data_IF_568158774500
#
_entry.id   IF_568158774500
#
_cell.length_a   1.000
_cell.length_b   1.000
_cell.length_c   1.000
_cell.angle_alpha   90.00
_cell.angle_beta   90.00
_cell.angle_gamma   90.00
#
_symmetry.space_group_name_H-M   'P 1'
#
loop_
_entity.id
_entity.type
_entity.pdbx_description
1 polymer ?
#
# COMPACT_ATOMS: atom_id res chain seq x y z
N UNK A 1 27.05 25.08 -10.85
CA UNK A 1 26.92 23.65 -10.29
C UNK A 1 27.10 24.09 -8.57
N UNK A 2 25.83 24.63 -8.40
CA UNK A 2 25.56 25.75 -7.12
C UNK A 2 25.16 24.61 -6.02
N UNK A 3 24.65 23.28 -6.75
CA UNK A 3 24.09 22.28 -5.28
C UNK A 3 25.73 21.89 -5.02
N UNK A 4 26.58 21.90 -5.59
CA UNK A 4 27.68 21.39 -5.08
C UNK A 4 28.10 22.06 -3.63
N UNK A 5 28.01 23.44 -3.68
CA UNK A 5 28.16 24.40 -2.39
C UNK A 5 27.40 23.89 -1.51
N UNK A 6 26.65 22.72 -1.25
CA UNK A 6 26.21 22.07 -0.29
C UNK A 6 26.69 20.62 -0.23
N UNK A 7 27.95 20.28 -0.86
CA UNK A 7 28.37 19.27 -0.91
C UNK A 7 28.31 18.33 1.17
N UNK A 8 28.91 19.57 1.98
CA UNK A 8 29.43 19.25 3.42
C UNK A 8 27.79 19.41 4.09
N UNK A 9 26.99 19.19 3.57
CA UNK A 9 25.50 19.30 4.41
C UNK A 9 24.15 19.10 3.53
N UNK A 10 24.21 18.88 2.12
CA UNK A 10 22.99 18.42 1.89
C UNK A 10 22.98 17.12 2.42
N UNK A 11 21.34 16.58 2.78
CA UNK A 11 21.24 15.35 3.11
C UNK A 11 19.89 14.64 2.56
N UNK A 12 19.43 15.56 1.95
CA UNK A 12 17.87 15.64 1.13
C UNK A 12 17.70 16.31 0.02
N UNK A 13 17.52 15.65 -1.58
CA UNK A 13 17.80 16.24 -2.74
C UNK A 13 16.28 15.94 -3.45
N UNK A 14 15.37 17.26 -3.66
CA UNK A 14 14.17 16.58 -4.60
C UNK A 14 14.16 17.22 -5.74
N UNK A 15 14.28 16.47 -7.00
CA UNK A 15 14.76 16.71 -8.44
C UNK A 15 12.87 16.70 -8.99
N UNK A 16 12.30 16.21 -8.46
CA UNK A 16 10.75 15.69 -8.89
C UNK A 16 9.86 16.89 -9.84
N UNK A 17 9.72 16.63 -10.84
CA UNK A 17 8.61 17.47 -11.55
C UNK A 17 9.24 18.54 -12.91
N UNK A 18 10.63 17.29 -13.20
CA UNK A 18 11.70 18.45 -13.97
C UNK A 18 11.74 17.27 -15.05
N UNK A 19 12.66 17.21 -16.53
CA UNK A 19 12.37 16.63 -17.71
C UNK A 19 13.54 16.33 -17.62
N UNK A 20 14.13 16.11 -16.51
CA UNK A 20 15.51 15.09 -16.12
C UNK A 20 15.55 13.67 -17.14
N UNK A 21 16.94 13.22 -17.89
CA UNK A 21 17.00 12.32 -18.13
C UNK A 21 18.26 11.21 -17.90
N UNK A 22 18.92 12.43 -17.05
CA UNK A 22 20.25 11.85 -15.73
C UNK A 22 20.61 12.45 -14.70
N UNK A 23 21.37 11.81 -14.27
CA UNK A 23 22.04 12.58 -13.03
C UNK A 23 23.84 12.68 -13.31
N UNK A 24 24.45 13.99 -13.19
CA UNK A 24 26.13 14.29 -12.99
C UNK A 24 26.64 13.44 -12.26
N UNK A 25 27.82 12.56 -12.75
CA UNK A 25 28.65 11.40 -11.81
C UNK A 25 28.99 12.77 -10.55
N UNK A 26 28.99 13.82 -10.47
CA UNK A 26 29.90 15.10 -9.77
C UNK A 26 29.11 14.64 -8.41
N UNK A 27 27.50 14.23 -8.42
CA UNK A 27 26.58 14.12 -7.51
C UNK A 27 27.24 13.28 -6.10
N UNK A 28 28.45 12.28 -6.86
CA UNK A 28 29.17 11.29 -5.85
C UNK A 28 29.49 12.49 -4.91
N UNK A 29 29.90 13.75 -4.88
CA UNK A 29 30.65 14.81 -3.66
C UNK A 29 29.46 14.64 -2.63
N UNK A 30 28.39 14.95 -2.78
CA UNK A 30 27.56 14.87 -1.70
C UNK A 30 27.57 13.48 -1.25
N UNK A 31 28.14 13.73 0.03
CA UNK A 31 28.61 12.59 0.83
C UNK A 31 27.61 12.20 1.86
N UNK A 32 27.20 13.13 2.28
CA UNK A 32 26.21 13.14 3.26
C UNK A 32 24.33 12.84 2.55
N UNK A 33 24.22 12.62 1.34
CA UNK A 33 23.13 12.61 0.48
C UNK A 33 22.47 11.56 1.24
N UNK A 34 21.21 11.36 2.16
CA UNK A 34 20.58 10.45 2.83
C UNK A 34 19.42 9.82 1.59
N UNK A 35 18.54 10.82 0.71
CA UNK A 35 17.06 10.72 -0.03
C UNK A 35 17.30 11.44 -0.88
N UNK A 36 17.18 10.88 -1.98
CA UNK A 36 16.78 11.11 -3.56
C UNK A 36 15.63 11.06 -4.00
N UNK A 37 14.55 12.11 -4.63
CA UNK A 37 13.84 12.15 -5.28
C UNK A 37 13.99 12.67 -6.55
N UNK A 38 13.11 11.95 -7.57
CA UNK A 38 13.39 12.65 -9.03
C UNK A 38 12.32 11.79 -9.71
N UNK A 39 10.77 11.93 -9.02
CA UNK A 39 9.77 11.45 -9.91
C UNK A 39 9.25 11.67 -10.98
N UNK A 40 8.32 11.26 -11.70
CA UNK A 40 7.91 12.77 -12.96
C UNK A 40 8.87 13.51 -13.52
N UNK A 41 10.01 12.43 -14.09
CA UNK A 41 11.04 13.04 -14.73
C UNK A 41 11.28 12.11 -16.15
N UNK A 42 12.25 12.19 -17.08
CA UNK A 42 12.50 11.45 -18.06
C UNK A 42 13.33 10.63 -17.70
N UNK A 43 13.82 9.61 -16.70
CA UNK A 43 14.80 8.54 -16.66
C UNK A 43 14.94 7.43 -17.61
N UNK A 44 15.67 7.13 -18.56
CA UNK A 44 15.27 5.69 -19.35
C UNK A 44 16.05 4.67 -18.12
N UNK A 45 17.03 4.55 -17.57
CA UNK A 45 17.85 4.27 -16.58
C UNK A 45 18.37 4.60 -14.98
N UNK A 46 18.12 3.94 -14.25
CA UNK A 46 18.30 4.27 -12.83
C UNK A 46 20.07 4.72 -13.06
N UNK A 47 20.26 6.43 -12.72
CA UNK A 47 21.71 6.98 -12.91
C UNK A 47 22.77 6.00 -11.92
N UNK A 48 23.61 5.38 -12.19
CA UNK A 48 24.83 4.80 -11.71
C UNK A 48 25.52 5.42 -10.61
N UNK A 49 25.38 6.55 -10.59
CA UNK A 49 26.08 7.30 -9.52
C UNK A 49 25.27 7.40 -8.39
N UNK A 50 24.05 6.63 -8.51
CA UNK A 50 23.16 6.83 -6.74
C UNK A 50 24.16 5.50 -5.95
N UNK A 51 24.19 4.39 -6.52
CA UNK A 51 25.55 3.45 -6.15
C UNK A 51 27.12 3.74 -5.24
N UNK A 52 27.43 4.99 -6.24
CA UNK A 52 28.44 5.82 -5.22
C UNK A 52 28.41 6.34 -4.04
N UNK A 53 27.27 7.02 -3.46
CA UNK A 53 26.91 7.42 -2.84
C UNK A 53 26.32 6.98 -1.29
N UNK A 54 27.81 7.15 -0.26
CA UNK A 54 27.87 6.20 0.70
C UNK A 54 26.99 5.76 1.76
N UNK A 55 26.19 7.44 1.93
CA UNK A 55 25.15 7.58 2.77
C UNK A 55 23.60 7.47 2.57
N UNK A 56 23.08 6.86 1.42
CA UNK A 56 22.21 7.00 0.31
C UNK A 56 21.36 5.58 0.81
N UNK A 57 20.11 6.08 1.49
CA UNK A 57 19.03 5.06 2.02
C UNK A 57 17.71 5.27 1.34
N UNK A 58 17.30 5.90 0.57
CA UNK A 58 16.34 6.16 0.35
C UNK A 58 16.55 6.94 -1.50
N UNK A 59 15.73 5.83 -2.50
CA UNK A 59 15.45 6.34 -3.55
C UNK A 59 14.16 6.25 -4.67
N UNK A 60 13.66 7.54 -4.59
CA UNK A 60 12.30 7.50 -5.68
C UNK A 60 12.45 7.81 -6.77
N UNK A 61 11.91 7.23 -7.88
CA UNK A 61 12.23 7.59 -9.20
C UNK A 61 10.52 7.16 -10.11
N UNK A 62 9.44 7.39 -9.24
CA UNK A 62 8.35 7.27 -9.21
C UNK A 62 7.80 8.09 -10.90
N UNK A 63 7.36 7.45 -11.93
CA UNK A 63 6.82 7.88 -13.16
C UNK A 63 7.76 8.59 -13.84
N UNK A 64 8.48 7.46 -14.54
CA UNK A 64 9.90 8.09 -14.91
C UNK A 64 9.40 6.78 -16.46
N UNK A 65 10.46 6.34 -17.14
CA UNK A 65 10.63 5.73 -18.16
C UNK A 65 11.63 4.42 -18.18
N UNK A 66 11.66 4.58 -16.76
CA UNK A 66 13.03 3.34 -16.36
C UNK A 66 13.00 2.05 -17.08
N UNK A 67 13.88 1.79 -17.55
CA UNK A 67 14.17 0.45 -18.33
C UNK A 67 15.21 -0.66 -17.69
N UNK A 68 16.06 0.03 -17.55
CA UNK A 68 17.18 -0.53 -16.41
C UNK A 68 17.62 0.04 -15.09
N UNK A 69 17.79 -1.31 -14.78
CA UNK A 69 18.21 -0.88 -12.72
C UNK A 69 19.53 -1.57 -13.25
N UNK A 70 20.75 -0.58 -13.38
CA UNK A 70 22.17 -1.82 -13.50
C UNK A 70 22.26 -2.24 -11.60
N UNK A 71 23.25 -2.71 -11.76
CA UNK A 71 24.01 -3.13 -10.69
C UNK A 71 24.16 -2.11 -9.65
N UNK A 72 25.13 -1.34 -10.70
CA UNK A 72 25.86 -0.33 -9.90
C UNK A 72 25.19 0.80 -9.82
N UNK A 73 23.77 0.65 -10.12
CA UNK A 73 22.64 1.60 -9.37
C UNK A 73 22.02 1.90 -8.28
N UNK A 74 22.58 0.60 -7.43
CA UNK A 74 22.25 0.63 -6.18
C UNK A 74 22.85 0.59 -5.06
N UNK A 75 22.50 1.51 -4.18
CA UNK A 75 23.44 2.26 -3.14
C UNK A 75 23.75 0.82 -2.31
N UNK A 76 24.71 1.10 -1.38
CA UNK A 76 25.03 -0.41 0.00
C UNK A 76 23.89 -0.17 0.84
N UNK A 77 24.07 1.31 1.54
CA UNK A 77 22.54 1.71 2.41
C UNK A 77 21.70 1.97 2.08
N UNK A 78 20.99 1.11 0.92
CA UNK A 78 19.77 1.37 0.52
C UNK A 78 18.74 0.39 1.57
N UNK A 79 17.46 1.55 1.70
CA UNK A 79 16.49 1.16 2.59
C UNK A 79 15.12 1.34 2.18
N UNK A 80 15.03 2.03 1.17
CA UNK A 80 14.04 2.48 0.69
C UNK A 80 14.19 2.56 -1.15
N UNK A 81 12.98 1.76 -2.02
CA UNK A 81 13.57 1.58 -3.38
C UNK A 81 12.26 2.10 -4.21
N UNK A 82 11.88 3.27 -4.66
CA UNK A 82 10.36 3.38 -5.29
C UNK A 82 10.56 3.42 -6.72
N UNK A 83 10.08 2.72 -7.76
CA UNK A 83 10.56 3.04 -8.90
C UNK A 83 8.60 2.57 -9.68
N UNK A 84 8.11 2.86 -8.61
CA UNK A 84 6.55 2.96 -9.38
C UNK A 84 6.24 3.47 -10.69
N UNK A 85 5.38 2.66 -11.56
CA UNK A 85 5.08 3.09 -12.68
C UNK A 85 6.38 3.63 -13.74
N UNK A 86 7.06 2.82 -14.19
CA UNK A 86 8.06 2.32 -15.03
C UNK A 86 8.55 1.30 -15.93
N UNK A 87 8.49 1.50 -16.98
CA UNK A 87 9.04 0.52 -18.32
C UNK A 87 10.15 -0.65 -17.61
N UNK A 88 10.61 -1.09 -16.34
CA UNK A 88 11.79 -2.23 -15.63
C UNK A 88 10.66 -3.88 -16.24
N UNK A 89 11.40 -4.46 -16.85
CA UNK A 89 11.70 -5.31 -17.60
C UNK A 89 12.29 -6.95 -16.38
N UNK A 90 12.85 -6.38 -16.17
CA UNK A 90 13.98 -7.09 -15.49
C UNK A 90 14.86 -6.55 -14.19
N UNK A 91 14.35 -7.03 -12.73
CA UNK A 91 16.01 -6.80 -11.68
C UNK A 91 16.99 -7.55 -11.66
N UNK A 92 18.37 -6.77 -11.22
CA UNK A 92 19.48 -6.83 -11.23
C UNK A 92 19.83 -8.33 -9.83
N UNK A 93 20.64 -8.81 -9.77
CA UNK A 93 21.11 -9.96 -8.51
C UNK A 93 21.33 -9.23 -7.89
N UNK A 94 21.81 -8.21 -8.14
CA UNK A 94 22.78 -7.79 -6.80
C UNK A 94 21.51 -6.76 -5.84
N UNK A 95 20.57 -6.61 -6.20
CA UNK A 95 18.96 -6.20 -5.47
C UNK A 95 18.86 -7.17 -4.07
N UNK A 96 19.40 -8.67 -4.00
CA UNK A 96 19.51 -9.10 -3.06
C UNK A 96 20.92 -8.83 -1.83
N UNK A 97 21.61 -8.59 -2.64
CA UNK A 97 22.53 -8.06 -1.78
C UNK A 97 22.38 -6.57 -1.22
N UNK A 98 21.27 -6.17 -0.96
CA UNK A 98 20.81 -5.02 -0.44
C UNK A 98 20.39 -5.49 1.38
N UNK A 99 21.27 -5.63 2.64
CA UNK A 99 20.45 -6.56 3.35
C UNK A 99 19.37 -5.38 4.37
N UNK A 100 19.71 -4.43 4.42
CA UNK A 100 18.54 -3.18 5.01
C UNK A 100 17.55 -2.92 4.22
N UNK A 101 17.34 -3.24 2.84
CA UNK A 101 16.41 -3.06 2.09
C UNK A 101 14.74 -2.96 3.03
N UNK A 102 14.11 -2.26 3.27
CA UNK A 102 12.64 -2.47 4.14
C UNK A 102 11.41 -2.97 3.50
N UNK A 103 11.35 -1.44 2.28
CA UNK A 103 10.43 -1.20 1.22
C UNK A 103 10.63 -1.37 -0.07
N UNK A 104 10.15 -1.76 -0.65
CA UNK A 104 10.02 -2.10 -2.43
C UNK A 104 9.17 -1.97 -3.52
N UNK A 105 9.02 -0.92 -3.76
CA UNK A 105 7.92 -0.45 -4.51
C UNK A 105 8.34 -0.28 -6.16
N UNK A 106 7.12 -1.28 -6.65
CA UNK A 106 7.54 -1.90 -7.93
C UNK A 106 6.37 -1.81 -9.07
N UNK A 107 5.44 -1.50 -8.40
CA UNK A 107 4.08 -1.44 -9.06
C UNK A 107 3.93 -0.62 -10.65
N UNK A 108 3.07 -1.31 -11.37
CA UNK A 108 3.33 -0.35 -12.83
C UNK A 108 4.69 -0.42 -13.20
N UNK A 109 5.13 -1.90 -13.85
CA UNK A 109 6.16 -2.19 -14.35
C UNK A 109 5.71 -3.28 -15.32
N UNK A 110 7.06 -3.80 -16.12
CA UNK A 110 6.87 -4.73 -17.10
C UNK A 110 7.74 -6.20 -16.65
N UNK A 111 7.81 -6.06 -15.23
CA UNK A 111 8.24 -7.39 -14.64
C UNK A 111 8.07 -8.56 -14.64
N UNK A 112 8.87 -9.98 -15.31
CA UNK A 112 8.05 -11.04 -15.82
C UNK A 112 8.73 -11.58 -14.98
N UNK A 113 9.65 -11.82 -13.86
CA UNK A 113 10.17 -12.95 -13.09
C UNK A 113 11.18 -11.95 -12.14
N UNK A 114 11.33 -12.25 -10.74
CA UNK A 114 11.78 -11.75 -10.03
C UNK A 114 13.29 -12.37 -9.70
N UNK A 115 14.36 -11.85 -9.42
CA UNK A 115 15.75 -12.54 -9.51
C UNK A 115 16.22 -13.54 -7.62
N UNK A 116 16.03 -14.79 -8.32
CA UNK A 116 16.11 -15.44 -7.23
C UNK A 116 16.90 -14.56 -5.50
N UNK A 117 18.10 -14.11 -6.26
CA UNK A 117 18.95 -13.51 -4.83
C UNK A 117 17.74 -12.52 -3.89
N UNK A 118 16.57 -12.16 -4.09
CA UNK A 118 15.43 -11.51 -3.26
C UNK A 118 15.28 -12.44 -2.07
N UNK A 119 15.29 -13.66 -2.03
CA UNK A 119 15.54 -14.94 -0.79
C UNK A 119 16.61 -14.05 0.43
N UNK A 120 17.50 -13.19 -0.11
CA UNK A 120 18.60 -12.24 0.74
C UNK A 120 17.99 -11.37 1.35
N UNK A 121 16.98 -11.00 1.43
CA UNK A 121 16.28 -9.86 1.39
C UNK A 121 15.31 -9.81 3.06
N UNK A 122 16.18 -10.17 3.77
CA UNK A 122 15.51 -10.43 5.17
C UNK A 122 15.04 -9.34 5.77
N UNK A 123 15.21 -7.93 5.38
CA UNK A 123 14.57 -7.22 5.94
C UNK A 123 13.50 -6.45 5.29
N UNK A 124 13.18 -7.25 3.86
CA UNK A 124 12.03 -6.86 3.30
C UNK A 124 10.47 -6.51 4.43
N UNK A 125 10.15 -5.79 4.57
CA UNK A 125 8.96 -5.72 4.93
C UNK A 125 7.30 -5.13 4.31
N UNK A 126 7.67 -4.98 3.09
CA UNK A 126 6.86 -3.73 2.05
C UNK A 126 7.56 -4.27 0.72
N UNK A 127 6.37 -5.06 -0.25
CA UNK A 127 6.83 -4.98 -1.45
C UNK A 127 5.40 -4.67 -2.17
N UNK A 128 5.21 -3.84 -3.03
CA UNK A 128 4.54 -3.55 -4.35
C UNK A 128 4.59 -4.19 -5.56
N UNK A 129 4.21 -4.99 -6.00
CA UNK A 129 4.23 -5.23 -7.23
C UNK A 129 3.16 -5.61 -8.10
N UNK A 130 2.11 -5.11 -8.03
CA UNK A 130 0.63 -5.23 -8.71
C UNK A 130 0.90 -4.03 -10.09
N UNK A 131 -0.13 -4.56 -10.87
CA UNK A 131 -0.08 -4.20 -12.54
C UNK A 131 1.76 -4.47 -13.10
N UNK A 132 2.06 -5.58 -12.86
CA UNK A 132 3.21 -5.97 -13.65
C UNK A 132 2.99 -7.48 -14.53
N UNK A 133 3.76 -7.80 -15.22
CA UNK A 133 3.74 -9.25 -16.16
C UNK A 133 4.57 -10.35 -15.82
N UNK A 134 4.43 -10.90 -14.49
CA UNK A 134 4.66 -11.51 -13.44
C UNK A 134 4.13 -13.24 -14.07
N UNK A 135 4.57 -13.88 -14.64
CA UNK A 135 3.80 -15.10 -15.56
C UNK A 135 3.23 -16.44 -14.20
N UNK A 136 3.95 -16.02 -13.29
CA UNK A 136 3.90 -16.60 -11.65
C UNK A 136 4.22 -16.31 -10.65
N UNK A 137 3.02 -16.52 -9.33
CA UNK A 137 3.31 -16.49 -8.24
C UNK A 137 4.70 -16.14 -7.83
N UNK A 138 5.43 -15.19 -7.25
CA UNK A 138 6.99 -14.99 -6.82
C UNK A 138 7.02 -15.71 -5.91
N UNK A 139 7.39 -16.75 -5.31
CA UNK A 139 7.50 -18.17 -4.27
C UNK A 139 8.55 -17.50 -3.44
N UNK A 140 9.39 -17.12 -3.95
CA UNK A 140 10.73 -16.46 -3.29
C UNK A 140 10.38 -15.80 -2.37
N UNK A 141 9.50 -14.94 -2.23
CA UNK A 141 9.26 -14.16 -1.19
C UNK A 141 8.48 -14.69 -0.22
N UNK A 142 7.75 -15.68 -0.17
CA UNK A 142 7.20 -16.66 0.80
C UNK A 142 7.85 -17.22 2.10
N UNK A 143 9.21 -16.99 1.86
CA UNK A 143 10.25 -17.00 3.25
C UNK A 143 10.86 -16.36 3.57
N UNK A 144 10.34 -14.67 3.40
CA UNK A 144 10.82 -13.76 3.76
C UNK A 144 10.50 -13.31 5.34
N UNK A 145 11.07 -13.34 6.41
CA UNK A 145 11.23 -13.65 7.86
C UNK A 145 10.16 -12.04 8.29
N UNK A 146 10.39 -10.83 7.55
CA UNK A 146 9.69 -9.32 7.94
C UNK A 146 8.99 -8.87 7.04
N UNK A 147 8.60 -9.98 6.19
CA UNK A 147 7.35 -9.30 4.71
C UNK A 147 6.40 -9.75 5.11
N UNK A 148 5.39 -8.32 5.80
CA UNK A 148 4.02 -7.96 5.82
C UNK A 148 3.06 -7.83 4.50
N UNK A 149 3.69 -6.69 4.32
CA UNK A 149 2.75 -6.25 3.19
C UNK A 149 3.37 -6.20 1.90
N UNK A 150 2.20 -6.67 0.90
CA UNK A 150 2.42 -7.63 -0.40
C UNK A 150 1.07 -7.23 -1.16
N UNK A 151 1.32 -6.70 -2.13
CA UNK A 151 0.03 -6.36 -2.79
C UNK A 151 0.89 -6.80 -4.32
N UNK A 152 0.17 -7.61 -5.48
CA UNK A 152 0.75 -8.44 -6.91
C UNK A 152 -0.30 -8.31 -7.77
N UNK A 153 -1.92 -8.03 -7.46
CA UNK A 153 -2.82 -7.69 -8.04
C UNK A 153 -2.62 -7.11 -9.55
N UNK A 154 -3.46 -7.89 -10.81
CA UNK A 154 -2.82 -7.32 -12.10
C UNK A 154 -1.51 -7.41 -12.78
N UNK A 155 -1.32 -8.79 -12.52
CA UNK A 155 -0.54 -9.38 -13.06
C UNK A 155 -0.94 -10.46 -13.93
N UNK A 156 -0.70 -11.15 -15.36
CA UNK A 156 -0.69 -12.22 -15.70
C UNK A 156 -1.19 -13.60 -14.76
N UNK A 157 -0.34 -13.89 -13.72
CA UNK A 157 -0.74 -15.22 -12.90
C UNK A 157 -2.30 -14.96 -11.88
N UNK A 158 -2.47 -13.82 -12.06
CA UNK A 158 -3.77 -13.60 -11.57
C UNK A 158 -5.26 -13.93 -12.43
N UNK A 159 -6.00 -14.56 -11.63
CA UNK A 159 -7.31 -14.78 -12.28
C UNK A 159 -8.24 -13.77 -11.74
N UNK A 160 -9.36 -13.40 -12.76
CA UNK A 160 -10.12 -12.37 -11.84
C UNK A 160 -11.52 -13.09 -11.17
N UNK A 161 -12.06 -13.26 -10.98
CA UNK A 161 -13.85 -13.75 -10.81
C UNK A 161 -14.72 -13.46 -11.50
N UNK A 162 -14.83 -15.03 -11.80
CA UNK A 162 -15.95 -15.14 -12.96
C UNK A 162 -17.04 -14.38 -13.20
N UNK A 163 -17.72 -14.00 -11.59
CA UNK A 163 -19.15 -13.32 -11.26
C UNK A 163 -18.95 -12.66 -9.74
N UNK A 164 -18.47 -11.34 -9.93
CA UNK A 164 -18.66 -10.75 -8.54
C UNK A 164 -20.54 -10.32 -8.38
N UNK A 165 -21.55 -10.30 -7.91
CA UNK A 165 -23.15 -10.17 -7.92
C UNK A 165 -22.92 -9.83 -6.32
N UNK A 166 -22.29 -9.04 -5.51
CA UNK A 166 -22.30 -8.66 -4.49
C UNK A 166 -23.11 -7.50 -4.75
N UNK A 167 -22.78 -6.86 -5.06
CA UNK A 167 -23.60 -5.41 -5.08
C UNK A 167 -24.20 -5.09 -6.68
N UNK A 168 -25.34 -4.36 -6.51
CA UNK A 168 -25.77 -4.38 -7.97
C UNK A 168 -25.10 -3.04 -8.92
N UNK A 169 -25.50 -3.76 -9.91
CA UNK A 169 -24.54 -2.13 -11.38
C UNK A 169 -25.81 -1.37 -11.57
N UNK A 170 -25.31 -0.22 -11.47
CA UNK A 170 -25.94 0.98 -11.52
C UNK A 170 -25.03 1.79 -12.40
N UNK A 171 -26.20 3.17 -13.25
CA UNK A 171 -25.22 4.03 -14.04
C UNK A 171 -24.84 5.38 -13.23
N UNK A 172 -24.24 6.03 -14.11
CA UNK A 172 -23.76 7.57 -13.17
C UNK A 172 -25.08 8.56 -13.11
N UNK A 173 -26.32 7.92 -13.78
CA UNK A 173 -27.36 8.51 -13.69
C UNK A 173 -28.17 8.30 -12.20
N UNK A 174 -27.84 7.56 -11.35
CA UNK A 174 -28.10 7.21 -10.05
C UNK A 174 -27.63 8.12 -8.79
N UNK A 175 -26.99 9.04 -9.27
CA UNK A 175 -26.85 9.72 -7.67
C UNK A 175 -26.04 11.20 -9.04
N UNK A 176 -26.15 12.08 -7.77
CA UNK A 176 -25.07 13.60 -8.51
C UNK A 176 -23.70 13.78 -7.33
N UNK A 177 -23.15 14.07 -7.77
CA UNK A 177 -21.52 14.38 -7.27
C UNK A 177 -21.85 15.85 -6.47
N UNK A 178 -21.34 15.72 -5.15
CA UNK A 178 -21.58 16.93 -4.68
C UNK A 178 -20.02 17.50 -4.44
N UNK A 179 -19.34 17.33 -3.67
CA UNK A 179 -17.78 18.06 -3.33
C UNK A 179 -16.96 17.06 -2.81
N UNK A 180 -15.78 16.97 -3.19
CA UNK A 180 -14.88 16.37 -2.95
C UNK A 180 -14.70 16.22 -0.97
N UNK A 181 -14.46 14.32 -0.77
CA UNK A 181 -14.42 14.33 0.44
C UNK A 181 -13.04 13.78 0.76
N UNK A 182 -12.31 13.10 -0.51
CA UNK A 182 -11.06 12.86 -0.68
C UNK A 182 -10.28 12.44 -2.02
N UNK A 183 -9.07 12.86 -1.73
CA UNK A 183 -8.39 12.25 -3.13
C UNK A 183 -7.47 11.69 -2.91
N UNK A 184 -7.64 9.97 -3.56
CA UNK A 184 -5.54 9.16 -3.48
C UNK A 184 -5.31 8.64 -5.00
N UNK A 185 -4.44 8.16 -4.75
CA UNK A 185 -3.40 7.83 -6.34
C UNK A 185 -5.00 6.75 -6.86
N UNK A 186 -5.62 6.14 -6.29
CA UNK A 186 -6.65 5.38 -6.92
C UNK A 186 -8.01 6.38 -7.46
N UNK A 187 -8.62 6.88 -6.46
CA UNK A 187 -9.58 7.93 -7.34
C UNK A 187 -9.55 9.42 -6.20
N UNK A 188 -11.01 9.55 -6.92
CA UNK A 188 -11.73 10.82 -6.26
C UNK A 188 -12.92 10.17 -5.26
N UNK A 189 -13.00 10.25 -4.17
CA UNK A 189 -14.25 10.08 -3.24
C UNK A 189 -14.51 11.38 -2.83
N UNK A 190 -15.87 11.23 -3.57
CA UNK A 190 -16.89 12.32 -3.59
C UNK A 190 -18.12 12.36 -2.87
N UNK A 191 -18.55 12.87 -2.36
CA UNK A 191 -20.11 13.36 -1.18
C UNK A 191 -20.99 12.93 -2.32
N UNK A 192 -22.37 12.27 -2.61
CA UNK A 192 -22.86 12.29 -3.65
C UNK A 192 -24.77 11.95 -2.87
N UNK A 193 -25.39 12.99 -3.57
CA UNK A 193 -26.82 12.54 -3.79
C UNK A 193 -27.31 10.95 -4.44
N UNK A 194 -27.79 10.91 -3.36
CA UNK A 194 -28.25 9.29 -4.34
C UNK A 194 -30.22 9.93 -5.27
N UNK A 195 -30.29 9.27 -6.21
CA UNK A 195 -31.16 9.42 -6.83
C UNK A 195 -32.66 8.06 -7.16
N UNK A 196 -31.63 7.32 -7.71
CA UNK A 196 -32.47 6.54 -8.14
C UNK A 196 -33.14 5.26 -7.30
N UNK A 197 -34.48 6.25 -7.27
CA UNK A 197 -35.85 5.24 -6.21
C UNK A 197 -35.87 3.68 -6.61
N UNK A 198 -35.20 3.19 -7.36
CA UNK A 198 -35.57 1.32 -7.48
C UNK A 198 -34.55 0.96 -6.14
N UNK A 199 -33.77 1.89 -6.23
CA UNK A 199 -32.83 1.20 -4.74
C UNK A 199 -32.99 1.57 -3.14
N UNK A 200 -33.95 1.03 -2.20
CA UNK A 200 -33.68 1.34 -1.03
C UNK A 200 -32.35 1.79 -0.38
N UNK A 201 -31.55 2.84 -1.15
CA UNK A 201 -30.12 3.23 -0.62
C UNK A 201 -30.44 4.67 0.45
N UNK A 202 -29.24 4.81 0.92
CA UNK A 202 -29.09 6.47 1.55
C UNK A 202 -29.63 7.23 0.77
N UNK A 203 -30.21 8.58 1.35
CA UNK A 203 -30.16 9.48 0.29
C UNK A 203 -28.86 10.35 0.23
N UNK A 204 -27.57 9.85 1.07
CA UNK A 204 -26.71 10.76 1.09
C UNK A 204 -25.76 9.47 0.72
N UNK A 205 -24.58 9.63 -0.36
CA UNK A 205 -23.77 8.52 0.05
C UNK A 205 -22.54 8.81 -0.74
N UNK A 206 -21.00 8.03 -0.27
CA UNK A 206 -20.10 8.48 -0.47
C UNK A 206 -19.52 7.39 -1.90
N UNK A 207 -19.11 8.26 -3.52
CA UNK A 207 -18.57 7.85 -4.50
C UNK A 207 -17.39 7.78 -4.46
N UNK A 208 -16.68 6.64 -4.76
CA UNK A 208 -15.42 6.55 -5.27
C UNK A 208 -15.20 6.79 -7.08
N UNK A 209 -14.73 7.50 -7.51
CA UNK A 209 -14.59 7.67 -8.94
C UNK A 209 -13.38 7.24 -9.23
N UNK A 210 -13.28 5.92 -9.75
CA UNK A 210 -11.98 5.92 -10.02
C UNK A 210 -11.39 6.10 -11.30
N UNK A 211 -9.59 6.64 -11.22
CA UNK A 211 -8.68 7.15 -12.25
C UNK A 211 -8.34 5.65 -13.45
N UNK A 212 -8.72 6.23 -15.00
CA UNK A 212 -7.91 4.88 -15.46
C UNK A 212 -6.76 4.35 -15.65
N UNK A 213 -5.62 5.08 -14.67
CA UNK A 213 -4.22 5.35 -15.17
C UNK A 213 -3.67 4.02 -13.80
N UNK A 214 -2.80 3.43 -14.38
CA UNK A 214 -1.99 2.56 -12.95
C UNK A 214 -1.86 3.42 -11.77
N UNK A 215 -1.95 2.89 -10.36
CA UNK A 215 -1.74 3.37 -9.27
C UNK A 215 -0.27 3.55 -8.72
N UNK A 216 -0.03 3.83 -7.58
CA UNK A 216 0.97 3.08 -6.97
C UNK A 216 0.58 2.05 -6.20
N UNK A 217 -0.45 1.25 -6.14
CA UNK A 217 -0.96 0.07 -5.74
C UNK A 217 -1.40 -0.91 -6.51
N UNK A 218 -1.81 -0.59 -8.03
CA UNK A 218 -2.73 -1.75 -9.05
C UNK A 218 -3.07 -0.72 -9.82
N UNK A 219 -4.04 -1.81 -10.30
CA UNK A 219 -5.00 -1.01 -11.47
C UNK A 219 -6.69 -0.31 -10.19
N UNK A 220 -7.21 0.23 -10.94
CA UNK A 220 -8.32 0.41 -9.81
C UNK A 220 -9.73 -0.65 -9.86
N UNK A 221 -9.32 -1.42 -11.39
CA UNK A 221 -10.55 -2.25 -11.25
C UNK A 221 -10.10 -3.77 -10.45
N UNK A 222 -9.23 -3.97 -10.21
CA UNK A 222 -8.45 -4.96 -9.86
C UNK A 222 -9.02 -4.21 -7.79
N UNK A 223 -8.37 -3.21 -7.29
CA UNK A 223 -8.89 -2.87 -6.40
C UNK A 223 -10.52 -3.06 -6.22
N UNK A 224 -11.16 -2.50 -6.93
CA UNK A 224 -12.49 -2.69 -6.70
C UNK A 224 -13.40 -4.56 -6.71
N UNK A 225 -12.59 -5.32 -7.38
CA UNK A 225 -12.72 -6.44 -7.57
C UNK A 225 -12.60 -6.58 -6.20
N UNK A 226 -11.12 -6.97 -5.91
CA UNK A 226 -11.23 -7.33 -4.41
C UNK A 226 -11.82 -6.53 -3.11
N UNK A 227 -12.65 -5.55 -2.98
CA UNK A 227 -13.71 -4.55 -2.60
C UNK A 227 -14.98 -5.74 -2.62
N UNK A 228 -15.40 -6.03 -4.02
CA UNK A 228 -16.45 -6.60 -4.23
C UNK A 228 -16.15 -8.09 -3.87
N UNK A 229 -15.16 -8.75 -3.80
CA UNK A 229 -14.89 -10.14 -3.59
C UNK A 229 -14.71 -10.18 -1.86
N UNK A 230 -14.33 -9.30 -0.93
CA UNK A 230 -14.45 -9.02 0.86
C UNK A 230 -15.44 -9.34 1.06
N UNK A 231 -16.77 -8.69 -0.04
CA UNK A 231 -18.56 -8.65 0.64
C UNK A 231 -18.55 -7.96 1.69
N UNK A 232 -19.94 -8.08 2.84
CA UNK A 232 -20.11 -7.11 3.53
C UNK A 232 -19.79 -7.65 5.01
N UNK A 233 -19.19 -6.62 5.62
CA UNK A 233 -18.75 -6.99 7.03
C UNK A 233 -19.09 -5.97 7.75
N UNK A 234 -19.34 -5.61 9.23
CA UNK A 234 -19.13 -4.45 9.81
C UNK A 234 -18.38 -3.14 9.84
N UNK A 235 -17.69 -3.80 10.05
CA UNK A 235 -16.22 -3.16 10.52
C UNK A 235 -15.35 -2.81 9.15
N UNK A 236 -15.95 -3.13 7.60
CA UNK A 236 -15.36 -2.63 6.34
C UNK A 236 -15.94 -1.49 5.84
N UNK A 237 -15.55 -0.81 4.95
CA UNK A 237 -16.59 0.40 4.09
C UNK A 237 -17.27 -0.55 3.15
N UNK A 238 -18.62 0.01 3.62
CA UNK A 238 -19.75 -1.06 2.83
C UNK A 238 -20.02 -0.39 1.79
N UNK A 239 -19.70 -1.05 1.30
CA UNK A 239 -20.20 -1.24 -0.83
C UNK A 239 -21.63 -1.35 -0.98
N UNK A 240 -21.91 -0.69 -1.59
CA UNK A 240 -23.33 -0.46 -1.89
C UNK A 240 -24.01 -0.25 -3.43
N UNK A 241 -23.30 -0.63 -4.04
CA UNK A 241 -23.28 -0.76 -5.78
C UNK A 241 -21.99 -0.44 -6.64
N UNK A 242 -22.05 -0.79 -8.11
CA UNK A 242 -20.93 -0.77 -8.90
C UNK A 242 -21.30 0.11 -10.17
N UNK A 243 -20.51 0.85 -10.56
CA UNK A 243 -20.78 1.84 -11.84
C UNK A 243 -20.08 1.34 -12.92
N UNK A 244 -20.61 1.07 -13.72
CA UNK A 244 -19.12 0.27 -14.93
C UNK A 244 -20.23 0.83 -16.15
N UNK A 245 -20.80 1.96 -17.09
CA UNK A 245 -21.47 2.15 -17.84
C UNK A 245 -20.88 2.63 -19.26
N UNK A 246 -19.10 2.23 -19.32
CA UNK A 246 -18.59 2.48 -19.97
C UNK A 246 -17.74 3.99 -20.32
N UNK A 247 -18.74 4.78 -19.57
CA UNK A 247 -18.50 6.21 -18.88
C UNK A 247 -17.20 6.27 -17.98
N UNK A 248 -17.36 5.49 -16.99
CA UNK A 248 -16.51 5.90 -15.62
C UNK A 248 -16.93 4.11 -14.42
N UNK A 249 -15.68 4.07 -14.21
CA UNK A 249 -15.74 3.09 -13.35
C UNK A 249 -15.63 3.57 -11.81
N UNK A 250 -16.57 3.46 -11.07
CA UNK A 250 -17.27 3.98 -9.57
C UNK A 250 -17.32 2.56 -8.96
N UNK A 251 -17.25 2.87 -7.31
CA UNK A 251 -17.84 2.38 -6.09
C UNK A 251 -18.44 3.34 -5.76
N UNK A 252 -19.83 2.75 -5.19
CA UNK A 252 -21.08 3.65 -4.02
C UNK A 252 -20.74 3.33 -3.08
N UNK A 253 -21.08 3.93 -1.85
CA UNK A 253 -20.30 3.55 -0.54
C UNK A 253 -21.39 4.13 0.15
N UNK A 254 -21.86 3.49 1.63
CA UNK A 254 -22.53 4.26 2.60
C UNK A 254 -21.43 5.64 3.30
N UNK A 255 -22.34 6.57 3.08
CA UNK A 255 -21.33 7.72 3.84
C UNK A 255 -20.88 7.44 5.32
N UNK A 256 -19.57 7.59 5.71
CA UNK A 256 -19.22 7.51 7.13
C UNK A 256 -19.39 8.28 7.88
N UNK A 257 -19.95 8.21 9.11
CA UNK A 257 -20.65 9.24 10.34
C UNK A 257 -19.06 10.14 10.44
N UNK A 258 -18.99 11.43 10.88
CA UNK A 258 -18.67 12.91 10.88
C UNK A 258 -17.54 12.26 12.41
N UNK A 259 -18.46 11.78 13.14
CA UNK A 259 -17.73 11.16 14.29
C UNK A 259 -16.36 10.31 14.44
N UNK A 260 -16.25 9.44 13.23
CA UNK A 260 -14.85 8.82 13.00
C UNK A 260 -14.11 9.78 12.39
N UNK A 261 -12.47 9.12 12.89
CA UNK A 261 -11.16 9.59 12.28
C UNK A 261 -10.19 8.81 12.30
N UNK A 262 -9.16 8.84 11.96
CA UNK A 262 -8.03 8.54 11.39
C UNK A 262 -7.07 7.87 12.72
N UNK A 263 -7.23 6.90 12.64
CA UNK A 263 -6.86 5.88 13.84
C UNK A 263 -4.99 6.31 14.47
N UNK A 264 -3.88 6.59 12.61
CA UNK A 264 -3.35 6.70 12.82
C UNK A 264 -2.67 7.80 11.38
N UNK A 265 -1.75 7.80 11.92
CA UNK A 265 -0.93 8.66 10.68
C UNK A 265 0.09 7.72 9.61
N UNK A 266 0.52 7.90 8.69
CA UNK A 266 1.45 7.22 7.46
C UNK A 266 3.04 6.72 8.11
N UNK A 267 3.45 5.96 7.28
CA UNK A 267 4.94 6.01 8.08
C UNK A 267 5.63 7.21 7.51
N UNK A 268 6.64 7.28 8.68
CA UNK A 268 7.84 8.89 8.00
C UNK A 268 8.99 7.86 7.80
N UNK A 269 9.43 8.68 6.86
CA UNK A 269 11.25 8.26 6.68
C UNK A 269 11.93 7.42 7.59
N UNK A 270 11.87 8.05 9.03
CA UNK A 270 12.28 7.26 10.25
C UNK A 270 11.82 5.83 10.60
N UNK A 271 10.41 5.73 10.70
CA UNK A 271 9.95 4.27 10.32
C UNK A 271 9.61 3.46 9.72
N UNK A 272 9.80 4.12 8.06
CA UNK A 272 9.83 3.56 6.76
C UNK A 272 8.55 3.02 6.51
N UNK A 273 7.97 2.09 7.35
CA UNK A 273 6.85 1.09 7.53
C UNK A 273 5.80 0.60 8.22
N UNK A 274 6.03 1.25 9.17
CA UNK A 274 5.49 1.61 10.75
C UNK A 274 4.51 2.66 10.64
N UNK A 275 3.47 2.76 11.12
CA UNK A 275 2.59 3.93 11.43
C UNK A 275 3.35 4.69 12.23
N UNK A 276 2.38 5.91 12.48
CA UNK A 276 2.74 6.84 13.52
C UNK A 276 1.64 7.30 14.12
N UNK A 277 1.38 8.19 15.16
CA UNK A 277 0.52 8.74 15.51
C UNK A 277 0.76 10.39 15.71
N UNK A 278 -0.34 11.01 15.83
CA UNK A 278 -0.17 12.57 16.39
C UNK A 278 0.50 12.76 17.72
N UNK A 279 1.04 13.75 18.14
CA UNK A 279 1.78 14.09 19.61
C UNK A 279 0.64 13.71 20.84
N UNK A 280 1.26 13.38 21.69
CA UNK A 280 0.33 13.05 22.59
C UNK A 280 -1.55 12.58 22.45
N UNK A 281 -1.24 11.65 20.98
CA UNK A 281 -2.66 10.46 20.95
C UNK A 281 -2.56 9.45 21.98
N UNK A 282 -3.65 9.31 22.78
CA UNK A 282 -3.89 8.17 23.31
C UNK A 282 -5.22 7.43 23.44
N UNK A 283 -5.42 6.22 23.74
CA UNK A 283 -6.14 5.42 23.73
C UNK A 283 -6.38 4.37 25.00
N UNK A 284 -7.57 4.04 25.75
CA UNK A 284 -7.80 3.63 26.95
C UNK A 284 -7.87 2.01 25.98
N UNK A 285 -7.41 1.43 27.51
CA UNK A 285 -7.36 0.23 27.00
C UNK A 285 -8.86 -1.03 26.73
N UNK A 286 -9.39 -0.58 26.86
CA UNK A 286 -10.91 -0.75 26.31
C UNK A 286 -11.13 -0.15 24.77
N UNK A 287 -10.26 0.73 24.40
CA UNK A 287 -10.62 0.95 23.13
C UNK A 287 -9.66 0.41 22.05
N UNK A 288 -8.34 -0.28 22.53
CA UNK A 288 -7.37 -0.72 22.42
C UNK A 288 -7.71 -1.98 22.07
N UNK A 289 -8.38 -2.56 23.05
CA UNK A 289 -8.84 -4.01 23.12
C UNK A 289 -10.20 -4.48 21.85
N UNK A 290 -11.05 -3.07 21.67
CA UNK A 290 -11.69 -3.09 20.85
C UNK A 290 -12.05 -2.85 19.14
N UNK A 291 -10.54 -2.11 19.34
CA UNK A 291 -9.86 -2.28 18.08
C UNK A 291 -9.30 -3.24 17.10
N UNK A 292 -8.33 -3.94 18.16
CA UNK A 292 -7.63 -5.42 17.74
C UNK A 292 -8.13 -6.23 17.47
N UNK A 293 -9.95 -6.46 18.31
CA UNK A 293 -10.74 -7.96 18.30
C UNK A 293 -11.53 -7.00 17.01
N UNK A 294 -11.73 -6.29 16.36
CA UNK A 294 -12.40 -6.17 15.26
C UNK A 294 -11.51 -6.15 14.05
N UNK A 295 -10.62 -5.97 14.16
CA UNK A 295 -9.16 -6.06 12.88
C UNK A 295 -9.00 -7.42 13.10
N UNK A 296 -8.60 -8.55 13.90
CA UNK A 296 -9.08 -9.93 14.16
C UNK A 296 -9.95 -10.40 13.13
N UNK A 297 -11.03 -9.66 13.24
CA UNK A 297 -12.74 -10.35 12.61
C UNK A 297 -12.32 -9.52 11.27
N UNK A 298 -12.13 -8.91 10.87
CA UNK A 298 -11.84 -7.95 9.60
C UNK A 298 -10.61 -8.82 8.66
N UNK A 299 -10.01 -9.45 9.53
CA UNK A 299 -8.28 -9.97 9.13
C UNK A 299 -9.15 -11.30 8.17
N UNK A 300 -9.80 -12.13 9.54
CA UNK A 300 -10.48 -13.59 9.09
C UNK A 300 -11.58 -13.29 8.21
N UNK A 301 -12.16 -12.63 8.12
CA UNK A 301 -13.58 -12.20 7.08
C UNK A 301 -12.82 -11.97 5.64
N UNK A 302 -11.65 -11.23 5.52
CA UNK A 302 -10.85 -10.63 4.38
C UNK A 302 -10.50 -12.08 4.00
N UNK A 303 -9.67 -12.75 4.71
CA UNK A 303 -8.64 -14.07 4.45
C UNK A 303 -9.39 -15.60 3.89
N UNK A 304 -10.88 -15.34 4.59
CA UNK A 304 -11.81 -16.54 4.56
C UNK A 304 -12.45 -16.27 2.97
N UNK A 305 -12.85 -14.79 2.36
CA UNK A 305 -13.10 -14.41 1.16
C UNK A 305 -12.03 -14.82 0.84
N UNK A 306 -11.09 -14.70 0.70
CA UNK A 306 -9.47 -15.15 -0.29
C UNK A 306 -9.15 -13.96 -0.75
N UNK A 307 -8.86 -12.59 0.05
CA UNK A 307 -8.37 -11.26 -0.44
C UNK A 307 -7.34 -10.76 0.86
N UNK A 308 -6.44 -10.64 0.36
CA UNK A 308 -5.27 -10.14 1.09
C UNK A 308 -5.34 -8.63 0.69
N UNK A 309 -5.56 -7.57 1.62
CA UNK A 309 -5.59 -6.43 1.86
C UNK A 309 -4.62 -5.44 1.54
N UNK A 310 -3.03 -6.35 1.71
CA UNK A 310 -1.77 -5.92 1.73
C UNK A 310 -1.60 -4.62 1.96
N UNK A 311 -2.78 -3.52 2.73
CA UNK A 311 -2.28 -2.33 3.02
C UNK A 311 -2.90 -2.13 4.75
N UNK A 312 -2.75 -3.24 5.21
CA UNK A 312 -3.63 -3.41 7.31
C UNK A 312 -2.37 -1.86 7.54
N UNK A 313 -3.23 -1.47 8.14
CA UNK A 313 -2.59 -0.15 8.72
C UNK A 313 -3.44 0.71 9.72
N UNK A 314 -2.77 1.01 10.83
CA UNK A 314 -3.49 2.35 11.31
C UNK A 314 -4.00 4.04 10.55
N UNK A 315 -3.36 3.98 9.68
CA UNK A 315 -4.10 5.29 9.23
C UNK A 315 -4.66 5.11 8.02
N UNK A 316 -5.56 3.55 7.33
CA UNK A 316 -6.25 3.18 7.14
C UNK A 316 -7.07 3.09 7.59
N UNK A 317 -7.51 2.92 9.14
CA UNK A 317 -7.92 2.56 10.30
C UNK A 317 -9.42 3.69 10.30
N UNK A 318 -10.29 3.91 10.65
CA UNK A 318 -10.93 4.98 10.94
C UNK A 318 -11.16 4.44 12.13
N UNK A 319 -11.77 5.08 13.55
CA UNK A 319 -12.26 4.53 14.63
C UNK A 319 -13.11 5.98 15.35
N UNK A 320 -13.72 5.77 15.62
CA UNK A 320 -14.99 6.85 16.49
C UNK A 320 -14.32 6.27 18.42
N UNK A 321 -14.90 7.82 19.22
CA UNK A 321 -14.75 7.50 20.22
C UNK A 321 -15.09 6.58 21.56
N UNK A 322 -15.96 5.65 20.86
CA UNK A 322 -16.36 4.59 21.47
C UNK A 322 -15.45 3.25 21.18
N UNK A 323 -14.41 3.32 20.42
CA UNK A 323 -13.37 2.51 19.89
C UNK A 323 -14.34 1.40 18.66
N UNK A 324 -15.70 1.70 17.93
CA UNK A 324 -15.68 1.16 16.82
C UNK A 324 -14.96 1.64 15.71
N UNK A 325 -14.33 0.23 14.82
CA UNK A 325 -13.58 1.22 13.87
C UNK A 325 -14.31 0.43 12.40
N UNK A 326 -13.90 1.61 11.42
CA UNK A 326 -14.13 1.06 10.35
C UNK A 326 -12.84 1.08 9.27
N UNK A 327 -12.39 -0.24 8.93
CA UNK A 327 -11.39 -0.07 7.83
C UNK A 327 -11.72 0.01 6.23
N UNK A 328 -10.56 0.50 5.57
CA UNK A 328 -10.84 0.38 4.25
C UNK A 328 -9.36 0.56 3.42
N UNK A 329 -9.65 1.27 2.57
CA UNK A 329 -8.46 1.50 1.14
C UNK A 329 -7.85 0.16 0.69
N UNK A 330 -8.69 -0.50 -0.08
CA UNK A 330 -8.38 -1.53 -1.16
C UNK A 330 -7.16 -1.27 -2.05
N UNK A 331 -6.58 -0.14 -2.45
CA UNK A 331 -5.55 0.10 -3.41
C UNK A 331 -4.57 -0.88 -3.78
N UNK A 332 -4.37 -1.52 -2.74
CA UNK A 332 -3.19 -2.45 -2.42
C UNK A 332 -3.65 -3.97 -2.28
N UNK A 333 -4.81 -4.05 -2.60
CA UNK A 333 -5.66 -5.09 -2.47
C UNK A 333 -5.15 -6.38 -3.49
N UNK A 334 -5.35 -7.58 -2.79
CA UNK A 334 -5.03 -9.07 -4.26
C UNK A 334 -6.03 -10.27 -3.73
N UNK A 335 -6.63 -10.34 -4.60
CA UNK A 335 -7.44 -11.59 -4.54
C UNK A 335 -6.75 -12.91 -4.71
N UNK A 336 -6.50 -13.56 -4.06
CA UNK A 336 -5.59 -14.85 -4.16
C UNK A 336 -6.30 -16.39 -3.92
N UNK A 337 -7.32 -17.21 -4.13
CA UNK A 337 -8.43 -17.86 -4.43
C UNK A 337 -7.77 -19.21 -4.83
N UNK A 338 -7.39 -18.57 -6.22
CA UNK A 338 -6.94 -19.13 -7.46
C UNK A 338 -5.86 -20.01 -7.30
N UNK A 339 -4.91 -19.68 -6.20
CA UNK A 339 -3.42 -19.98 -5.92
C UNK A 339 -3.36 -21.64 -5.21
N UNK A 340 -2.49 -22.03 -5.06
CA UNK A 340 -1.98 -23.19 -4.27
C UNK A 340 -2.34 -23.18 -3.10
N UNK A 341 -2.60 -23.89 -2.20
CA UNK A 341 -2.25 -24.14 -0.63
C UNK A 341 -1.51 -23.52 0.24
N UNK A 342 -0.31 -24.05 -0.68
CA UNK A 342 0.87 -23.37 0.57
C UNK A 342 0.84 -21.70 0.03
N UNK A 343 0.51 -21.26 -1.11
CA UNK A 343 0.55 -19.85 -1.11
C UNK A 343 -0.47 -19.21 -0.78
N UNK A 344 -1.63 -19.72 -0.42
CA UNK A 344 -3.17 -19.08 0.21
C UNK A 344 -2.23 -19.03 1.24
N UNK A 345 -1.62 -20.10 2.13
CA UNK A 345 -1.05 -20.15 3.49
C UNK A 345 -0.34 -19.23 3.44
N UNK A 346 0.78 -19.05 3.02
CA UNK A 346 1.87 -18.20 2.73
C UNK A 346 1.46 -16.37 2.78
N UNK A 347 0.84 -15.90 2.02
CA UNK A 347 0.17 -14.90 2.04
C UNK A 347 -0.87 -14.29 3.31
N UNK A 348 -1.46 -15.72 3.84
CA UNK A 348 -1.99 -15.64 5.28
C UNK A 348 -0.86 -15.24 6.62
N UNK A 349 0.09 -15.78 6.14
CA UNK A 349 1.33 -15.91 7.11
C UNK A 349 1.93 -14.47 6.60
N UNK A 350 1.87 -14.08 5.83
CA UNK A 350 2.56 -12.61 5.76
C UNK A 350 1.79 -11.60 6.13
N UNK A 351 0.40 -11.30 5.89
CA UNK A 351 -0.58 -10.33 6.07
C UNK A 351 -0.85 -10.37 7.59
N UNK A 352 -0.66 -11.92 8.71
CA UNK A 352 -0.96 -11.76 9.97
C UNK A 352 0.24 -11.06 10.91
N UNK A 353 1.85 -11.25 9.77
CA UNK A 353 2.74 -9.73 10.21
C UNK A 353 2.12 -8.74 10.13
N UNK A 354 1.60 -8.29 9.14
CA UNK A 354 0.74 -6.46 9.39
C UNK A 354 0.25 -6.62 10.54
N UNK A 355 -0.99 -7.71 10.68
CA UNK A 355 -1.69 -6.95 11.80
C UNK A 355 -1.27 -7.30 13.07
N UNK A 356 -0.15 -8.05 13.45
CA UNK A 356 0.72 -8.03 14.30
C UNK A 356 1.44 -6.60 14.78
N UNK A 357 1.52 -6.41 13.42
CA UNK A 357 2.99 -4.59 13.44
C UNK A 357 1.53 -3.23 13.99
N UNK A 358 -0.07 -3.74 13.16
CA UNK A 358 -0.82 -2.92 13.77
C UNK A 358 -1.25 -2.65 15.25
N UNK A 359 -1.22 -4.10 15.82
CA UNK A 359 -1.69 -4.01 17.22
C UNK A 359 -0.50 -3.67 17.85
N UNK A 360 0.98 -3.74 17.82
CA UNK A 360 1.88 -3.65 18.31
C UNK A 360 1.92 -2.02 17.79
N UNK A 361 1.71 -0.96 17.51
CA UNK A 361 1.29 0.11 16.72
C UNK A 361 0.55 1.15 17.44
N UNK A 362 -0.88 0.28 17.43
CA UNK A 362 -2.28 0.64 18.39
C UNK A 362 -1.69 0.33 19.92
N UNK A 363 -0.94 -0.18 20.65
CA UNK A 363 -0.82 -0.54 21.61
C UNK A 363 0.86 0.17 22.67
N UNK A 364 1.33 1.09 21.40
CA UNK A 364 2.33 2.09 21.32
C UNK A 364 1.51 3.17 22.11
N UNK A 365 0.18 3.22 22.06
CA UNK A 365 -0.62 4.77 22.51
C UNK A 365 -1.34 4.72 23.34
N UNK A 366 -1.38 3.72 24.35
CA UNK A 366 -2.51 3.18 25.37
C UNK A 366 -1.91 3.96 26.46
N UNK A 367 -3.05 3.95 27.75
CA UNK A 367 -2.85 5.16 28.06
C UNK A 367 -1.83 4.43 29.77
N UNK A 368 -1.95 2.94 30.05
CA UNK A 368 -1.85 2.25 30.84
C UNK A 368 -0.58 0.96 30.62
N UNK A 369 0.33 1.25 31.41
CA UNK A 369 1.08 -0.21 30.73
C UNK A 369 1.21 -1.35 31.99
N UNK A 370 0.97 -1.72 33.25
CA UNK A 370 0.68 -3.21 33.65
C UNK A 370 -0.42 -4.04 33.03
N UNK A 371 -1.68 -3.21 32.58
CA UNK A 371 -2.63 -3.48 32.60
C UNK A 371 -3.02 -4.30 30.65
N UNK A 372 -2.26 -3.40 30.08
CA UNK A 372 -2.01 -3.22 28.79
C UNK A 372 -1.07 -4.41 28.54
N UNK A 373 -0.17 -4.73 29.24
CA UNK A 373 1.03 -5.69 28.58
C UNK A 373 0.46 -7.07 28.99
N UNK A 374 -0.26 -7.72 30.06
CA UNK A 374 -1.06 -9.37 30.15
C UNK A 374 -2.37 -9.19 29.15
N UNK A 375 -3.00 -7.80 28.43
CA UNK A 375 -3.76 -7.94 27.45
C UNK A 375 -3.02 -8.03 26.24
N UNK A 376 -1.97 -7.52 25.86
CA UNK A 376 -1.16 -7.77 24.70
C UNK A 376 -0.31 -9.01 24.43
N UNK A 377 -0.22 -9.28 25.47
CA UNK A 377 0.51 -10.92 24.95
C UNK A 377 -0.90 -12.06 24.60
N UNK A 378 -2.29 -11.69 25.39
CA UNK A 378 -3.34 -12.46 25.12
C UNK A 378 -3.50 -11.82 23.85
N UNK A 379 -4.08 -10.52 23.42
CA UNK A 379 -3.99 -10.31 21.48
C UNK A 379 -3.56 -10.78 20.81
N UNK A 380 -1.77 -10.28 20.94
CA UNK A 380 -0.91 -11.35 20.28
C UNK A 380 -0.87 -13.05 20.01
N UNK A 381 -1.57 -13.35 20.84
CA UNK A 381 -1.69 -15.14 21.14
C UNK A 381 -2.70 -15.09 19.81
N UNK A 382 -3.69 -14.67 19.30
CA UNK A 382 -4.82 -14.47 18.81
C UNK A 382 -4.44 -14.75 17.08
N UNK A 383 -3.14 -14.23 17.03
CA UNK A 383 -2.56 -13.83 15.72
C UNK A 383 -1.59 -14.59 15.46
N UNK A 384 -0.97 -15.61 15.93
CA UNK A 384 -0.46 -16.79 16.08
C UNK A 384 -0.54 -17.81 15.53
#
# INVERSE_FOLDING_TARGET
MEILELADSLEVLDLSGNALSDLPQELEQLAKLKIIFASNNQFTHLPEVLGKLPNLEMVGFKTNKIKVVSEASLPSQLRWLILTDNEIETLPNSLGERPRLRKLALAGNRIKRLPRSMENLVNLELIRLSANQLEHFPDVLMKLPKLAWFAFAGNPFCKHPSSLNSVPKVTTNSYSLNHVLGQGASGVISHANWIDAQYDFPSEVAVKVFKGEVTSDGYPHDELEACLQAGHHNNLVKSIAQVDDGKELALVMELIPNSYYNLGLPPTLETCTRDTFPQGFTLTVEQVNSIVEQMVDVFNHLHDNKVCHGDLYAHNTLVNEQGEMIFGDFGAASIYGYLSGEQQAAIRAIESRALKYFIEDVFSVCEESESASQEFERLVGLVA
#
